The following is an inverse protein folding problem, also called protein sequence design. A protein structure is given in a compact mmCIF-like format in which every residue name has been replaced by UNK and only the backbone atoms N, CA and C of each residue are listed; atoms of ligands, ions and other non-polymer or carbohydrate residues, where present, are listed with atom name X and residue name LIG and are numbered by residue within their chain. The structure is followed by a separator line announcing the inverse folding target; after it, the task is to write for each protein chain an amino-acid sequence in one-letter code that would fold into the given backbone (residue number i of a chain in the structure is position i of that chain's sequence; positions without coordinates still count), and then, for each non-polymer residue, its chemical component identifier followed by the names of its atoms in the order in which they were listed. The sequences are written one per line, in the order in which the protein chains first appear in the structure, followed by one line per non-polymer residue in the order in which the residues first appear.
data_IF_554145036527
#
_entry.id   IF_554145036527
#
_cell.length_a   1.000
_cell.length_b   1.000
_cell.length_c   1.000
_cell.angle_alpha   90.00
_cell.angle_beta   90.00
_cell.angle_gamma   90.00
#
_symmetry.space_group_name_H-M   'P 1'
#
loop_
_entity.id
_entity.type
_entity.pdbx_description
1 polymer ?
#
# COMPACT_ATOMS: atom_id res chain seq x y z
N UNK A 1 -22.87 46.64 28.15
CA UNK A 1 -22.57 45.22 27.11
C UNK A 1 -21.86 44.69 25.84
N UNK A 2 -21.81 45.71 24.72
CA UNK A 2 -20.71 46.10 24.08
C UNK A 2 -19.79 45.56 24.67
N UNK A 3 -18.75 46.27 26.02
CA UNK A 3 -17.60 46.02 25.82
C UNK A 3 -17.37 44.77 26.92
N UNK A 4 -18.35 44.43 27.02
CA UNK A 4 -17.96 42.60 27.86
C UNK A 4 -17.95 41.47 26.95
N UNK A 5 -18.80 41.91 25.28
CA UNK A 5 -18.64 41.44 24.52
C UNK A 5 -16.97 41.31 23.47
N UNK A 6 -16.88 42.59 23.69
CA UNK A 6 -15.40 43.22 23.15
C UNK A 6 -14.29 42.35 24.24
N UNK A 7 -14.33 42.45 25.26
CA UNK A 7 -13.18 41.76 25.82
C UNK A 7 -13.24 40.17 25.76
N UNK A 8 -14.30 39.80 25.38
CA UNK A 8 -14.36 38.05 25.10
C UNK A 8 -13.96 37.73 23.61
N UNK A 9 -14.32 38.65 22.65
CA UNK A 9 -13.52 38.49 20.89
C UNK A 9 -12.36 38.57 21.15
N UNK A 10 -11.43 39.59 21.78
CA UNK A 10 -10.26 39.89 21.64
C UNK A 10 -9.16 38.61 21.57
N UNK A 11 -9.55 37.77 22.77
CA UNK A 11 -8.61 36.69 23.05
C UNK A 11 -8.97 35.54 22.50
N UNK A 12 -10.43 35.46 22.15
CA UNK A 12 -10.90 34.34 20.76
C UNK A 12 -10.00 34.56 19.60
N UNK A 13 -10.06 35.77 19.00
CA UNK A 13 -9.71 35.91 18.13
C UNK A 13 -7.99 35.44 17.70
N UNK A 14 -7.44 35.51 18.88
CA UNK A 14 -5.73 34.70 18.49
C UNK A 14 -5.96 33.40 18.41
N UNK A 15 -6.70 32.79 18.65
CA UNK A 15 -6.88 31.06 18.38
C UNK A 15 -7.67 31.00 17.21
N UNK A 16 -9.03 31.78 17.03
CA UNK A 16 -10.00 31.67 16.54
C UNK A 16 -9.30 31.14 14.85
N UNK A 17 -10.08 30.16 14.04
CA UNK A 17 -9.63 29.75 12.87
C UNK A 17 -10.06 30.05 11.74
N UNK A 18 -9.40 29.79 10.55
CA UNK A 18 -10.20 29.83 8.98
C UNK A 18 -11.41 28.97 8.65
N UNK A 19 -12.54 28.96 8.66
CA UNK A 19 -13.53 28.48 8.26
C UNK A 19 -13.80 27.77 7.35
N UNK A 20 -13.24 28.31 6.46
CA UNK A 20 -12.92 27.80 4.81
C UNK A 20 -11.90 26.73 4.63
N UNK A 21 -10.80 27.02 5.37
CA UNK A 21 -9.78 26.21 5.45
C UNK A 21 -9.78 24.72 6.23
N UNK A 22 -10.23 24.87 7.57
CA UNK A 22 -11.20 24.07 8.09
C UNK A 22 -12.18 23.32 7.54
N UNK A 23 -13.23 23.85 6.54
CA UNK A 23 -14.01 22.80 6.32
C UNK A 23 -13.44 21.79 4.98
N UNK A 24 -12.66 22.33 4.13
CA UNK A 24 -12.34 21.58 3.09
C UNK A 24 -11.44 20.27 3.38
N UNK A 25 -10.22 20.78 4.47
CA UNK A 25 -9.36 19.86 5.39
C UNK A 25 -10.38 18.61 5.88
N UNK A 26 -11.59 19.23 6.81
CA UNK A 26 -12.54 17.91 7.20
C UNK A 26 -13.33 17.37 6.17
N UNK A 27 -13.73 17.64 4.83
CA UNK A 27 -14.26 17.57 3.77
C UNK A 27 -13.26 16.37 3.48
N UNK A 28 -11.53 16.39 3.22
CA UNK A 28 -10.81 15.64 2.97
C UNK A 28 -11.19 13.58 4.10
N UNK A 29 -10.62 14.63 5.08
CA UNK A 29 -10.47 13.80 6.35
C UNK A 29 -11.83 12.75 6.21
N UNK A 30 -12.73 13.42 6.18
CA UNK A 30 -14.21 12.47 5.77
C UNK A 30 -14.12 11.23 4.88
N UNK A 31 -13.87 11.89 3.57
CA UNK A 31 -13.79 11.37 2.30
C UNK A 31 -12.81 10.21 2.66
N UNK A 32 -11.67 10.31 3.21
CA UNK A 32 -10.84 8.98 3.49
C UNK A 32 -10.96 7.98 4.72
N UNK A 33 -11.39 8.50 5.69
CA UNK A 33 -12.52 7.23 6.82
C UNK A 33 -13.21 7.13 6.03
N UNK A 34 -14.48 7.76 5.37
CA UNK A 34 -15.54 6.72 4.03
C UNK A 34 -14.54 5.83 3.91
N UNK A 35 -13.87 5.74 2.54
CA UNK A 35 -13.03 4.75 1.67
C UNK A 35 -12.12 3.92 2.75
N UNK A 36 -11.69 4.05 4.45
CA UNK A 36 -11.16 3.19 4.94
C UNK A 36 -12.16 2.36 5.31
N UNK A 37 -13.08 2.95 5.93
CA UNK A 37 -14.05 1.88 6.54
C UNK A 37 -15.12 1.02 5.42
N UNK A 38 -15.36 1.76 4.45
CA UNK A 38 -16.51 0.88 3.14
C UNK A 38 -15.30 0.23 2.55
N UNK A 39 -14.21 0.89 1.84
CA UNK A 39 -13.13 -0.04 1.40
C UNK A 39 -12.03 -0.47 1.86
N UNK A 40 -11.58 -1.09 2.75
CA UNK A 40 -10.57 -1.43 3.43
C UNK A 40 -9.77 -1.81 2.85
N UNK A 41 -9.93 -3.19 2.01
CA UNK A 41 -8.83 -3.60 1.04
C UNK A 41 -8.07 -3.13 -0.18
N UNK A 42 -9.18 -1.96 -0.29
CA UNK A 42 -8.67 -0.97 -1.73
C UNK A 42 -8.01 0.08 -1.50
N UNK A 43 -8.29 0.85 0.27
CA UNK A 43 -7.81 2.45 0.54
C UNK A 43 -6.32 1.62 0.93
N UNK A 44 -6.23 0.41 1.66
CA UNK A 44 -4.89 -0.28 2.11
C UNK A 44 -3.97 -0.21 1.31
N UNK A 45 -4.37 -1.03 0.15
CA UNK A 45 -3.43 -1.24 -1.46
C UNK A 45 -2.89 0.28 -1.77
N UNK A 46 -4.21 1.20 -1.44
CA UNK A 46 -3.67 2.35 -2.40
C UNK A 46 -2.69 3.16 -1.45
N UNK A 47 -2.66 3.04 -0.08
CA UNK A 47 -1.94 4.22 1.09
C UNK A 47 -0.16 2.70 0.92
N UNK A 48 -0.19 1.51 1.00
CA UNK A 48 0.73 0.99 0.82
C UNK A 48 1.67 0.97 -0.80
N UNK A 49 0.74 1.52 -1.91
CA UNK A 49 1.65 2.22 -3.41
C UNK A 49 2.21 3.21 -3.00
N UNK A 50 1.05 4.33 -2.17
CA UNK A 50 2.11 5.72 -2.08
C UNK A 50 3.41 5.53 -1.21
N UNK A 51 3.33 3.82 -0.20
CA UNK A 51 4.17 4.00 0.47
C UNK A 51 5.38 3.43 -0.17
N UNK A 52 5.58 2.72 -1.52
CA UNK A 52 6.85 1.89 -2.01
C UNK A 52 7.97 2.30 -2.15
N UNK A 53 8.03 3.40 -2.12
CA UNK A 53 9.84 3.95 -2.09
C UNK A 53 9.91 3.94 -0.53
N UNK A 54 9.17 4.35 0.92
CA UNK A 54 9.63 4.26 2.14
C UNK A 54 8.86 2.92 2.75
N UNK A 55 10.58 2.36 3.40
CA UNK A 55 10.34 1.07 3.73
C UNK A 55 9.23 1.37 5.43
N UNK A 56 9.42 2.37 5.88
CA UNK A 56 8.91 2.61 7.37
C UNK A 56 7.85 2.62 7.36
N UNK A 57 6.93 3.74 6.13
CA UNK A 57 5.96 4.26 6.16
C UNK A 57 4.96 2.67 5.36
N UNK A 58 5.76 1.57 4.55
CA UNK A 58 5.27 0.02 4.21
C UNK A 58 5.02 -0.21 5.40
N UNK A 59 5.93 -0.86 6.47
CA UNK A 59 5.90 -1.28 7.58
C UNK A 59 4.38 -0.79 8.58
N UNK A 60 4.50 0.34 8.90
CA UNK A 60 3.48 1.35 9.57
C UNK A 60 1.89 0.98 8.67
N UNK A 61 1.75 0.80 7.38
CA UNK A 61 0.28 0.05 6.78
C UNK A 61 0.43 -1.01 6.60
N UNK A 62 1.43 -2.03 6.86
CA UNK A 62 1.21 -3.67 6.78
C UNK A 62 1.13 -3.53 8.49
N UNK A 63 1.03 -3.31 9.12
CA UNK A 63 0.89 -3.41 10.23
C UNK A 63 -1.08 -3.02 10.37
N UNK A 64 -1.08 -1.81 10.42
CA UNK A 64 -2.53 -1.22 10.27
C UNK A 64 -3.86 -1.91 9.17
N UNK A 65 -3.10 -2.59 7.97
CA UNK A 65 -3.84 -3.34 7.39
C UNK A 65 -4.02 -4.92 8.27
N UNK A 66 -3.35 -5.70 9.12
CA UNK A 66 -3.45 -6.24 9.90
C UNK A 66 -4.59 -6.63 11.07
N UNK A 67 -4.53 -5.13 11.68
CA UNK A 67 -5.39 -4.09 12.81
C UNK A 67 -6.61 -4.34 12.11
N UNK A 68 -6.65 -3.74 10.71
CA UNK A 68 -8.20 -3.87 10.23
C UNK A 68 -8.67 -4.85 9.84
N UNK A 69 -7.95 -6.34 9.67
CA UNK A 69 -8.48 -7.60 9.25
C UNK A 69 -7.66 -7.45 7.60
N UNK A 70 -7.33 -6.70 7.06
CA UNK A 70 -7.11 -6.80 5.78
C UNK A 70 -5.69 -7.74 5.76
N UNK A 71 -5.99 -8.74 4.80
CA UNK A 71 -4.45 -9.87 4.38
C UNK A 71 -3.86 -9.23 3.97
N UNK A 72 -2.48 -8.71 3.85
CA UNK A 72 -0.84 -8.41 3.21
C UNK A 72 -0.69 -9.46 2.73
N UNK A 73 -0.66 -10.21 1.72
CA UNK A 73 0.03 -11.24 1.35
C UNK A 73 1.85 -10.58 0.65
N UNK A 74 2.85 -11.66 1.28
CA UNK A 74 3.90 -11.73 0.58
C UNK A 74 4.40 -11.61 -0.83
N UNK A 75 5.49 -11.15 -1.19
CA UNK A 75 5.59 -11.33 -2.44
C UNK A 75 6.08 -12.57 -3.30
N UNK A 76 5.60 -12.30 -4.11
CA UNK A 76 5.52 -14.14 -5.03
C UNK A 76 5.59 -14.24 -6.33
N UNK A 77 6.74 -14.97 -6.89
CA UNK A 77 7.25 -14.76 -8.21
C UNK A 77 5.78 -14.45 -9.52
N UNK A 78 5.35 -15.38 -8.94
CA UNK A 78 4.10 -15.87 -10.38
C UNK A 78 3.39 -15.19 -10.37
N UNK A 79 2.69 -14.33 -8.92
CA UNK A 79 1.64 -13.86 -8.85
C UNK A 79 1.64 -12.34 -8.45
N UNK A 80 2.78 -11.60 -7.51
CA UNK A 80 2.91 -10.12 -7.76
C UNK A 80 3.02 -9.35 -9.22
N UNK A 81 3.04 -7.90 -9.09
CA UNK A 81 3.04 -7.44 -10.34
C UNK A 81 4.22 -6.43 -9.54
N UNK A 82 4.31 -5.19 -11.06
CA UNK A 82 5.53 -4.37 -10.33
C UNK A 82 5.00 -3.58 -9.01
N UNK A 83 3.60 -2.90 -9.37
CA UNK A 83 3.46 -2.49 -7.34
C UNK A 83 2.46 -3.42 -6.99
N UNK A 84 2.05 -2.71 -5.80
CA UNK A 84 0.85 -3.42 -4.98
C UNK A 84 -0.45 -3.75 -5.80
N UNK A 85 -0.98 -5.27 -5.70
CA UNK A 85 -2.26 -5.20 -6.36
C UNK A 85 -3.03 -6.05 -5.74
N UNK A 86 -4.56 -5.95 -5.83
CA UNK A 86 -5.44 -6.80 -5.27
C UNK A 86 -5.57 -8.26 -5.77
N UNK A 87 -6.06 -9.28 -4.49
CA UNK A 87 -6.21 -10.67 -5.19
C UNK A 87 -7.26 -11.41 -4.04
N UNK A 88 -8.12 -11.82 -4.99
CA UNK A 88 -9.17 -12.74 -3.94
C UNK A 88 -8.31 -13.59 -3.58
N UNK A 89 -8.86 -14.41 -2.07
CA UNK A 89 -8.46 -14.60 -1.26
C UNK A 89 -8.94 -16.34 -0.90
N UNK A 90 -9.91 -16.21 -1.90
CA UNK A 90 -11.05 -17.39 -1.76
C UNK A 90 -11.50 -17.73 -0.40
N UNK A 91 -12.00 -19.01 -0.77
CA UNK A 91 -13.66 -19.37 0.68
C UNK A 91 -12.73 -19.23 2.37
N UNK A 92 -11.74 -19.55 2.47
CA UNK A 92 -10.65 -19.75 3.49
C UNK A 92 -10.23 -18.63 4.04
N UNK A 93 -10.39 -17.95 4.93
CA UNK A 93 -9.60 -16.67 5.13
C UNK A 93 -8.47 -17.33 6.22
N UNK A 94 -7.20 -16.80 6.19
CA UNK A 94 -6.77 -16.87 7.69
C UNK A 94 -7.03 -16.48 8.75
N UNK A 95 -6.83 -16.72 9.97
CA UNK A 95 -7.27 -16.30 10.85
C UNK A 95 -6.88 -14.50 11.08
N UNK A 96 -7.80 -14.12 11.89
CA UNK A 96 -7.77 -12.43 11.56
C UNK A 96 -7.90 -11.91 10.13
N UNK A 97 -8.13 -12.51 9.71
CA UNK A 97 -8.64 -11.82 8.28
C UNK A 97 -10.47 -11.68 7.96
N UNK A 98 -10.54 -10.35 7.52
CA UNK A 98 -12.50 -10.40 7.89
C UNK A 98 -12.51 -10.11 5.96
N UNK A 99 -11.72 -9.79 5.09
CA UNK A 99 -12.00 -10.09 4.10
C UNK A 99 -11.94 -10.57 2.93
N UNK A 100 -12.05 -10.88 2.15
CA UNK A 100 -12.40 -11.83 1.13
C UNK A 100 -10.92 -11.31 -0.09
N UNK A 101 -10.99 -10.11 -0.13
CA UNK A 101 -9.69 -9.57 -0.77
C UNK A 101 -8.60 -9.34 0.43
N UNK A 102 -7.79 -9.51 -0.75
CA UNK A 102 -6.13 -9.01 0.16
C UNK A 102 -5.47 -8.43 -0.49
N UNK A 103 -3.63 -7.65 -0.09
CA UNK A 103 -3.17 -7.02 -1.02
C UNK A 103 -1.73 -7.91 -1.11
N UNK A 104 -1.71 -8.18 -2.04
CA UNK A 104 -0.15 -8.81 -2.83
C UNK A 104 0.61 -7.58 -2.81
N UNK A 105 2.04 -7.62 -1.98
CA UNK A 105 3.16 -7.28 -2.42
C UNK A 105 3.67 -7.18 -3.61
N UNK A 106 4.01 -5.58 -4.30
CA UNK A 106 4.89 -5.55 -5.36
C UNK A 106 6.15 -5.79 -5.52
N UNK A 107 6.80 -6.86 -6.14
CA UNK A 107 7.80 -6.40 -5.94
C UNK A 107 9.09 -5.71 -6.25
N UNK A 108 8.73 -4.27 -6.52
CA UNK A 108 9.54 -3.15 -6.05
C UNK A 108 9.45 -2.96 -4.71
N UNK A 109 8.07 -3.29 -3.82
CA UNK A 109 8.92 -3.25 -3.26
C UNK A 109 10.17 -4.04 -1.66
N UNK A 110 10.25 -4.94 -2.88
CA UNK A 110 11.56 -5.86 -2.28
C UNK A 110 13.16 -5.06 -2.33
N UNK A 111 13.31 -4.88 -1.10
CA UNK A 111 15.13 -4.03 -1.21
C UNK A 111 15.85 -4.65 -2.45
N UNK A 112 16.62 -3.82 -2.81
CA UNK A 112 17.50 -4.07 -3.99
C UNK A 112 17.05 -4.57 -5.04
N UNK A 113 16.04 -4.65 -5.25
CA UNK A 113 15.09 -5.14 -6.73
C UNK A 113 14.76 -3.94 -7.47
N UNK A 114 15.85 -3.90 -8.23
CA UNK A 114 15.48 -2.30 -9.24
C UNK A 114 13.81 -2.69 -10.49
N UNK A 115 13.36 -1.65 -10.99
CA UNK A 115 12.59 -2.26 -12.07
C UNK A 115 12.87 -2.88 -13.76
N UNK A 116 13.94 -2.92 -13.80
CA UNK A 116 14.77 -3.55 -14.30
C UNK A 116 14.87 -5.08 -14.63
N UNK A 117 15.17 -6.02 -13.24
CA UNK A 117 14.77 -6.91 -12.86
C UNK A 117 13.32 -7.25 -12.93
N UNK A 118 12.85 -6.35 -12.40
CA UNK A 118 11.14 -6.70 -12.26
C UNK A 118 10.70 -6.96 -13.29
N UNK A 119 10.41 -5.84 -14.18
CA UNK A 119 9.95 -6.14 -15.77
C UNK A 119 10.61 -7.15 -16.94
N UNK A 120 12.17 -7.23 -16.40
CA UNK A 120 12.25 -9.22 -16.94
C UNK A 120 11.63 -10.35 -16.10
N UNK A 121 11.43 -10.01 -14.96
CA UNK A 121 10.71 -11.30 -14.20
C UNK A 121 9.39 -11.50 -14.71
N UNK A 122 8.57 -10.45 -15.05
CA UNK A 122 7.18 -10.37 -15.48
C UNK A 122 7.43 -10.26 -16.92
N UNK A 123 8.11 -9.95 -18.04
CA UNK A 123 8.09 -9.90 -19.03
C UNK A 123 8.12 -11.87 -19.51
N UNK A 124 9.26 -12.53 -19.02
CA UNK A 124 9.57 -13.84 -18.49
C UNK A 124 8.26 -14.84 -18.57
N UNK A 125 7.43 -14.48 -17.68
CA UNK A 125 6.42 -15.01 -17.37
C UNK A 125 5.13 -14.88 -17.58
N UNK A 126 4.95 -13.04 -18.24
CA UNK A 126 3.89 -13.29 -19.51
C UNK A 126 4.00 -14.34 -20.45
N UNK A 127 5.25 -14.51 -21.09
CA UNK A 127 5.65 -14.98 -22.45
C UNK A 127 5.43 -16.50 -22.38
N UNK A 128 5.89 -17.45 -20.84
CA UNK A 128 6.19 -18.61 -20.39
C UNK A 128 5.65 -19.22 -19.82
N UNK A 129 4.47 -18.66 -18.68
CA UNK A 129 3.85 -19.06 -18.06
C UNK A 129 4.28 -18.84 -16.83
N UNK A 130 3.59 -19.53 -15.14
CA UNK A 130 4.24 -19.34 -14.23
C UNK A 130 5.66 -20.09 -14.18
N UNK A 131 6.49 -19.84 -13.11
CA UNK A 131 7.66 -20.29 -13.01
C UNK A 131 7.83 -21.55 -12.37
N UNK A 132 8.38 -22.63 -12.75
CA UNK A 132 7.79 -24.06 -11.83
C UNK A 132 9.33 -24.70 -10.89
N UNK A 133 10.19 -23.30 -11.07
CA UNK A 133 11.05 -23.77 -10.01
C UNK A 133 12.21 -22.54 -10.10
N UNK A 134 13.27 -22.59 -9.43
CA UNK A 134 14.45 -21.73 -9.00
C UNK A 134 15.41 -21.72 -10.50
N UNK A 135 15.45 -23.02 -11.03
CA UNK A 135 16.28 -23.22 -12.13
C UNK A 135 15.73 -22.85 -13.28
N UNK A 136 13.97 -22.88 -13.81
CA UNK A 136 13.37 -22.31 -14.83
C UNK A 136 13.23 -20.26 -14.32
N UNK A 137 13.09 -19.93 -13.59
CA UNK A 137 13.25 -18.81 -13.35
C UNK A 137 14.67 -18.25 -13.81
N UNK A 138 16.07 -18.51 -13.29
CA UNK A 138 17.12 -18.34 -14.07
C UNK A 138 17.49 -18.58 -14.85
N UNK A 139 16.72 -19.52 -15.55
CA UNK A 139 17.36 -19.95 -17.26
C UNK A 139 16.17 -19.15 -18.40
N UNK A 140 15.23 -18.57 -17.30
CA UNK A 140 13.99 -17.80 -18.60
C UNK A 140 14.45 -16.06 -18.37
N UNK A 141 15.15 -16.06 -17.23
CA UNK A 141 15.13 -14.09 -17.43
C UNK A 141 16.89 -14.27 -17.41
N UNK A 142 16.80 -12.94 -17.97
CA UNK A 142 18.34 -12.84 -18.67
C UNK A 142 18.81 -12.34 -17.06
N UNK A 143 20.28 -12.73 -17.15
CA UNK A 143 21.45 -12.77 -16.28
C UNK A 143 21.89 -11.26 -16.22
N UNK A 144 21.35 -10.66 -17.76
CA UNK A 144 21.94 -8.93 -17.29
C UNK A 144 20.88 -8.60 -16.11
N UNK A 145 18.95 -8.95 -16.03
CA UNK A 145 18.19 -8.67 -15.21
C UNK A 145 18.76 -9.02 -13.72
N UNK A 146 18.89 -10.72 -13.42
CA UNK A 146 19.23 -11.13 -12.37
C UNK A 146 20.23 -11.55 -11.89
N UNK A 147 20.98 -10.68 -10.89
CA UNK A 147 22.08 -10.71 -10.42
C UNK A 147 22.08 -11.52 -9.23
N UNK A 148 22.92 -11.86 -8.70
CA UNK A 148 22.82 -12.88 -7.29
C UNK A 148 22.63 -12.12 -5.98
N UNK A 149 22.73 -10.76 -6.14
CA UNK A 149 21.74 -10.20 -4.60
C UNK A 149 20.36 -9.99 -5.10
N UNK A 150 20.19 -9.86 -6.05
CA UNK A 150 18.83 -10.20 -6.58
C UNK A 150 17.88 -10.82 -6.19
N UNK A 151 18.68 -12.44 -6.57
CA UNK A 151 18.07 -13.41 -6.23
C UNK A 151 17.87 -13.38 -4.47
N UNK A 152 18.86 -13.25 -3.87
CA UNK A 152 19.29 -13.19 -2.03
C UNK A 152 18.15 -12.36 -1.68
N UNK A 153 17.14 -11.27 -1.83
CA UNK A 153 16.47 -10.18 -1.48
C UNK A 153 15.31 -10.75 -1.59
#
# INVERSE_FOLDING_TARGET
QAERLWALIQPFAGYSFNRAHSTLYGLLSYQTAYLKTTYPTEYMAALLTAAAGNMEDVAKYVAESTRLGVAVLPPHVNSSGLGFTIEDLGRHLPDGVKYHKGVRFGLSAIKNVGEGPINGIIAARDQGGPFKSLEDLADRVSRQHINKRVLES
#
